data_IF_705262782648
#
_entry.id   IF_705262782648
#
_cell.length_a   1.000
_cell.length_b   1.000
_cell.length_c   1.000
_cell.angle_alpha   90.00
_cell.angle_beta   90.00
_cell.angle_gamma   90.00
#
_symmetry.space_group_name_H-M   'P 1'
#
loop_
_entity.id
_entity.type
_entity.pdbx_description
1 polymer ?
#
# COMPACT_ATOMS: atom_id res chain seq x y z
N UNK A 1 16.64 55.88 -36.96
CA UNK A 1 16.29 55.69 -35.50
C UNK A 1 15.02 54.61 -35.78
N UNK A 2 14.77 53.61 -35.24
CA UNK A 2 13.34 53.35 -34.57
C UNK A 2 13.14 51.97 -35.45
N UNK A 3 13.66 50.79 -35.97
CA UNK A 3 12.93 49.57 -36.45
C UNK A 3 13.74 48.20 -36.30
N UNK A 4 13.80 48.37 -34.63
CA UNK A 4 14.76 47.05 -34.36
C UNK A 4 14.54 46.51 -32.93
N UNK A 5 13.12 46.91 -32.76
CA UNK A 5 13.69 46.44 -31.07
C UNK A 5 12.26 45.27 -31.12
N UNK A 6 11.49 44.90 -31.73
CA UNK A 6 10.63 43.77 -31.23
C UNK A 6 10.42 42.51 -31.48
N UNK A 7 11.81 41.97 -31.33
CA UNK A 7 12.30 40.46 -31.47
C UNK A 7 12.84 40.01 -29.97
N UNK A 8 13.04 40.52 -29.60
CA UNK A 8 13.71 39.70 -27.91
C UNK A 8 12.37 40.04 -26.72
N UNK A 9 11.21 39.57 -26.85
CA UNK A 9 9.77 39.65 -25.33
C UNK A 9 9.67 37.95 -25.83
N UNK A 10 9.98 37.15 -26.80
CA UNK A 10 9.31 35.66 -26.98
C UNK A 10 10.21 34.64 -26.59
N UNK A 11 11.43 35.06 -26.00
CA UNK A 11 12.74 34.08 -25.79
C UNK A 11 12.73 33.60 -23.94
N UNK A 12 12.07 34.55 -23.04
CA UNK A 12 11.88 34.60 -21.29
C UNK A 12 10.46 34.02 -21.34
N UNK A 13 9.74 33.57 -22.03
CA UNK A 13 8.24 32.91 -21.48
C UNK A 13 8.25 31.36 -21.95
N UNK A 14 9.01 30.75 -22.13
CA UNK A 14 9.04 29.27 -22.76
C UNK A 14 9.95 28.76 -21.36
N UNK A 15 10.82 28.96 -20.65
CA UNK A 15 11.78 28.66 -19.21
C UNK A 15 10.83 28.86 -17.96
N UNK A 16 9.83 29.70 -17.77
CA UNK A 16 8.98 29.54 -16.66
C UNK A 16 8.33 28.50 -16.21
N UNK A 17 7.75 27.50 -17.08
CA UNK A 17 6.61 26.71 -17.08
C UNK A 17 6.91 25.14 -17.27
N UNK A 18 8.80 24.75 -17.14
CA UNK A 18 8.79 23.85 -16.39
C UNK A 18 9.49 23.20 -15.11
N UNK A 19 9.56 24.16 -14.35
CA UNK A 19 9.80 24.49 -13.29
C UNK A 19 9.11 24.19 -12.15
N UNK A 20 7.97 24.01 -12.66
CA UNK A 20 6.64 23.84 -11.73
C UNK A 20 5.66 21.97 -11.51
N UNK A 21 6.52 21.68 -12.44
CA UNK A 21 6.11 20.22 -12.94
C UNK A 21 6.41 19.40 -12.32
N UNK A 22 7.50 19.35 -10.97
CA UNK A 22 8.16 18.00 -10.55
C UNK A 22 8.00 18.77 -8.68
N UNK A 23 7.09 17.71 -7.61
CA UNK A 23 6.90 16.72 -7.58
C UNK A 23 5.32 16.53 -7.61
N UNK A 24 4.21 16.47 -8.39
CA UNK A 24 3.32 16.07 -8.50
C UNK A 24 3.10 14.06 -8.52
N UNK A 25 4.31 13.58 -8.10
CA UNK A 25 4.44 12.11 -8.42
C UNK A 25 4.30 11.08 -7.53
N UNK A 26 4.25 11.90 -5.92
CA UNK A 26 4.28 11.00 -4.88
C UNK A 26 2.72 11.35 -4.36
N UNK A 27 1.66 10.61 -5.15
CA UNK A 27 0.75 10.06 -4.51
C UNK A 27 1.44 8.64 -3.96
N UNK A 28 1.41 9.09 -2.38
CA UNK A 28 1.41 7.85 -1.41
C UNK A 28 0.18 6.87 -1.71
N UNK A 29 1.37 5.63 -2.76
CA UNK A 29 -0.26 4.78 -3.22
C UNK A 29 -0.31 3.59 -1.91
N UNK A 30 -1.80 3.95 -1.84
CA UNK A 30 -2.29 2.99 -0.34
C UNK A 30 -1.88 1.41 0.28
N UNK A 31 -0.78 1.52 1.19
CA UNK A 31 0.11 1.04 1.46
C UNK A 31 -0.92 -0.45 1.69
N UNK A 32 -0.39 -1.63 0.98
CA UNK A 32 -0.61 -3.02 1.11
C UNK A 32 -0.49 -3.53 1.74
N UNK A 33 -0.79 -4.18 3.55
CA UNK A 33 -0.64 -5.44 3.86
C UNK A 33 -1.46 -6.60 3.80
N UNK A 34 -0.32 -7.68 3.66
CA UNK A 34 -1.26 -9.08 3.82
C UNK A 34 -1.14 -9.65 5.22
N UNK A 35 -2.24 -10.13 5.75
CA UNK A 35 -2.23 -10.37 7.38
C UNK A 35 -2.69 -12.29 7.53
N UNK A 36 -1.71 -13.24 8.01
CA UNK A 36 -2.16 -13.83 7.40
C UNK A 36 -2.18 -14.58 8.70
N UNK A 37 -4.04 -15.23 9.36
CA UNK A 37 -3.89 -15.88 10.67
C UNK A 37 -3.84 -17.19 10.46
N UNK A 38 -3.07 -17.80 11.17
CA UNK A 38 -3.24 -19.57 11.59
C UNK A 38 -5.01 -20.06 11.88
N UNK A 39 -5.17 -18.62 12.77
CA UNK A 39 -6.74 -19.30 13.10
C UNK A 39 -8.21 -19.32 12.24
N UNK A 40 -9.07 -19.83 13.05
CA UNK A 40 -10.28 -19.78 12.09
C UNK A 40 -11.44 -19.04 12.35
N UNK A 41 -11.94 -18.52 11.27
CA UNK A 41 -13.09 -17.65 10.79
C UNK A 41 -14.43 -17.88 11.49
N UNK A 42 -14.47 -18.60 12.30
CA UNK A 42 -15.40 -19.17 13.59
C UNK A 42 -15.09 -19.22 14.69
N UNK A 43 -14.02 -18.57 15.10
CA UNK A 43 -13.39 -18.86 16.74
C UNK A 43 -13.32 -17.43 16.87
N UNK A 44 -14.05 -17.46 18.35
CA UNK A 44 -14.46 -15.90 18.54
C UNK A 44 -13.27 -14.88 19.10
N UNK A 45 -11.76 -15.47 19.52
CA UNK A 45 -10.42 -14.71 19.80
C UNK A 45 -10.13 -14.22 18.13
N UNK A 46 -10.21 -14.63 17.28
CA UNK A 46 -9.95 -14.62 16.19
C UNK A 46 -10.92 -13.98 15.18
N UNK A 47 -12.41 -13.56 15.39
CA UNK A 47 -13.66 -12.53 15.16
C UNK A 47 -13.32 -11.34 15.62
N UNK A 48 -12.48 -11.43 16.74
CA UNK A 48 -12.59 -9.71 17.55
C UNK A 48 -10.76 -9.81 16.92
N UNK A 49 -9.83 -10.43 16.82
CA UNK A 49 -8.52 -10.05 16.37
C UNK A 49 -9.05 -9.59 15.05
N UNK A 50 -10.01 -10.06 14.26
CA UNK A 50 -10.59 -9.63 12.63
C UNK A 50 -10.96 -8.01 12.55
N UNK A 51 -11.48 -7.96 13.82
CA UNK A 51 -12.35 -6.72 13.86
C UNK A 51 -11.29 -5.40 14.49
N UNK A 52 -10.26 -5.84 15.28
CA UNK A 52 -8.79 -4.98 15.57
C UNK A 52 -8.62 -4.82 14.46
N UNK A 53 -7.71 -5.77 13.87
CA UNK A 53 -6.88 -5.84 12.66
C UNK A 53 -7.54 -4.81 11.62
N UNK A 54 -9.05 -5.04 11.16
CA UNK A 54 -9.85 -4.46 10.06
C UNK A 54 -9.47 -2.57 10.70
N UNK A 55 -9.90 -2.16 11.91
CA UNK A 55 -9.81 -0.94 12.50
C UNK A 55 -8.74 -0.22 12.41
N UNK A 56 -7.65 -1.22 12.65
CA UNK A 56 -6.25 -0.68 12.53
C UNK A 56 -5.91 -0.18 11.06
N UNK A 57 -6.56 -1.37 10.26
CA UNK A 57 -6.08 -0.97 8.96
C UNK A 57 -6.40 0.51 8.26
N UNK A 58 -7.99 0.62 8.45
CA UNK A 58 -8.54 2.12 8.41
C UNK A 58 -8.03 3.38 9.02
N UNK A 59 -7.52 2.96 10.54
CA UNK A 59 -7.17 4.07 11.03
C UNK A 59 -5.64 4.48 10.62
N UNK A 60 -5.28 3.55 9.93
CA UNK A 60 -3.71 3.72 9.48
C UNK A 60 -4.09 4.16 7.67
N UNK A 61 -4.75 3.99 7.35
CA UNK A 61 -5.44 4.38 5.58
C UNK A 61 -4.11 3.07 5.05
N UNK A 62 -4.26 2.25 4.88
CA UNK A 62 -3.54 0.99 4.50
C UNK A 62 -4.65 0.00 3.80
N UNK A 63 -4.23 -0.94 3.15
CA UNK A 63 -5.26 -1.74 2.08
C UNK A 63 -4.52 -3.01 2.86
N UNK A 64 -5.57 -3.94 3.95
CA UNK A 64 -5.51 -4.87 4.83
C UNK A 64 -6.04 -5.73 3.63
N UNK A 65 -5.04 -7.11 3.17
CA UNK A 65 -5.48 -8.51 2.80
C UNK A 65 -5.32 -9.72 3.76
N UNK A 66 -6.77 -9.49 4.45
CA UNK A 66 -6.75 -10.95 6.11
C UNK A 66 -7.38 -11.88 4.90
N UNK A 67 -6.37 -13.14 5.88
CA UNK A 67 -6.48 -14.64 5.79
C UNK A 67 -6.78 -15.58 6.42
N UNK A 68 -7.36 -16.15 6.71
CA UNK A 68 -7.53 -16.94 7.84
C UNK A 68 -7.22 -18.71 7.01
N UNK A 69 -6.64 -19.39 7.66
CA UNK A 69 -6.16 -20.46 7.63
C UNK A 69 -6.73 -21.84 8.18
N UNK A 70 -7.37 -21.52 9.47
CA UNK A 70 -7.93 -22.43 10.03
C UNK A 70 -7.26 -23.68 10.91
N UNK A 71 -5.78 -23.48 10.91
CA UNK A 71 -4.88 -24.45 11.52
C UNK A 71 -4.04 -25.05 10.30
N UNK A 72 -5.05 -25.24 8.88
CA UNK A 72 -3.92 -25.90 7.88
C UNK A 72 -2.79 -24.83 7.75
N UNK A 73 -1.82 -25.30 8.17
CA UNK A 73 -0.10 -25.17 7.69
C UNK A 73 -0.13 -25.44 6.10
N UNK A 74 -0.76 -25.75 5.25
CA UNK A 74 -0.62 -25.97 4.22
C UNK A 74 -0.87 -24.93 2.92
N UNK A 75 -2.21 -24.67 3.93
CA UNK A 75 -3.14 -23.58 3.52
C UNK A 75 -2.80 -21.70 3.43
N UNK A 76 -1.48 -21.64 5.29
CA UNK A 76 -1.45 -20.70 5.59
C UNK A 76 -0.30 -20.50 4.59
N UNK A 77 0.82 -21.87 4.18
CA UNK A 77 1.95 -21.48 3.17
C UNK A 77 1.69 -21.19 1.97
N UNK A 78 0.39 -21.40 1.12
CA UNK A 78 0.59 -21.07 0.11
C UNK A 78 -0.73 -19.39 -0.03
N UNK A 79 -1.24 -19.38 0.99
CA UNK A 79 -1.38 -17.94 1.30
C UNK A 79 -0.04 -16.68 1.46
N UNK A 80 1.01 -17.46 2.02
CA UNK A 80 2.37 -16.73 2.02
C UNK A 80 3.06 -17.12 0.02
N UNK A 81 2.77 -17.16 -0.63
CA UNK A 81 2.89 -17.61 -1.61
C UNK A 81 2.47 -16.99 -2.30
N UNK A 82 0.78 -16.56 -1.87
CA UNK A 82 0.30 -15.48 -3.30
C UNK A 82 0.71 -14.15 -2.65
N UNK A 83 1.01 -13.85 -1.38
CA UNK A 83 1.55 -12.96 -0.96
C UNK A 83 2.72 -11.82 -0.94
N UNK A 84 3.66 -12.87 -1.07
CA UNK A 84 5.25 -13.15 -1.94
C UNK A 84 4.59 -12.83 -3.28
N UNK A 85 3.95 -13.26 -4.08
CA UNK A 85 4.07 -13.27 -5.37
C UNK A 85 3.41 -11.55 -5.93
N UNK A 86 2.60 -11.11 -5.31
CA UNK A 86 1.30 -10.00 -4.70
C UNK A 86 2.77 -8.63 -4.80
N UNK A 87 3.67 -8.66 -3.73
CA UNK A 87 4.51 -7.45 -3.41
C UNK A 87 4.13 -6.23 -2.78
N UNK A 88 3.50 -6.80 -1.74
CA UNK A 88 2.77 -6.26 -0.77
C UNK A 88 4.04 -5.30 -0.28
N UNK A 89 3.63 -4.13 1.19
CA UNK A 89 4.44 -3.39 1.72
C UNK A 89 5.06 -4.08 2.94
N UNK A 90 4.07 -4.79 2.96
CA UNK A 90 4.30 -6.22 4.48
C UNK A 90 3.46 -7.41 4.01
N UNK A 91 3.91 -7.93 5.23
CA UNK A 91 3.13 -9.33 5.60
C UNK A 91 3.60 -9.75 6.76
N UNK A 92 2.02 -9.65 7.85
CA UNK A 92 2.16 -9.74 9.09
C UNK A 92 1.74 -11.17 9.23
N UNK A 93 1.99 -12.43 10.47
CA UNK A 93 1.39 -13.45 10.32
C UNK A 93 1.53 -13.90 11.82
N UNK A 94 0.85 -14.90 12.26
CA UNK A 94 0.44 -16.07 13.09
C UNK A 94 0.95 -16.57 13.01
N UNK A 95 1.87 -17.34 14.19
CA UNK A 95 1.74 -19.46 14.03
C UNK A 95 1.03 -20.04 15.26
N UNK A 96 0.58 -21.23 15.16
CA UNK A 96 0.43 -21.67 16.20
C UNK A 96 1.68 -21.90 17.18
N UNK A 97 1.23 -21.66 18.27
CA UNK A 97 2.33 -22.39 18.85
C UNK A 97 2.20 -23.95 19.56
N UNK A 98 3.15 -24.63 19.62
CA UNK A 98 2.92 -25.99 20.39
C UNK A 98 2.75 -25.39 21.87
N UNK A 99 1.73 -26.09 22.30
CA UNK A 99 1.64 -26.03 23.83
C UNK A 99 2.14 -26.99 24.56
#
# INVERSE_FOLDING_TARGET
>A
MLRFVSKIAAAATVFAGVALAAPALAQDAQKTFYLLSHGGPSDAFWIDWNAGATKACDQLKVTCKISFSGGDMAAQKEAFNSALAAKPDGIATTSAQPG
#
